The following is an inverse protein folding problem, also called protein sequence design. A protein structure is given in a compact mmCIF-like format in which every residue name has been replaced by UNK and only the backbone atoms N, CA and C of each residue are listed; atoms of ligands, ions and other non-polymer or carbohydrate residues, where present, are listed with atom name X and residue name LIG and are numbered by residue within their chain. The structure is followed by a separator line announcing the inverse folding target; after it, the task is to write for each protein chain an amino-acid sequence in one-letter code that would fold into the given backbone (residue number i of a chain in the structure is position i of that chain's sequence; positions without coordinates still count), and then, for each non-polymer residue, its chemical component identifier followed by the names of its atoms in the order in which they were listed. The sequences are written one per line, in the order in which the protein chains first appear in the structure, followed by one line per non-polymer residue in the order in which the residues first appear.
data_IF_928848241945
#
_entry.id   IF_928848241945
#
_cell.length_a   1.000
_cell.length_b   1.000
_cell.length_c   1.000
_cell.angle_alpha   90.00
_cell.angle_beta   90.00
_cell.angle_gamma   90.00
#
_symmetry.space_group_name_H-M   'P 1'
#
loop_
_entity.id
_entity.type
_entity.pdbx_description
1 polymer ?
#
# COMPACT_ATOMS: atom_id res chain seq x y z
N UNK A 1 -13.37 -1.33 43.60
CA UNK A 1 -12.27 -1.51 42.59
C UNK A 1 -12.98 -1.16 41.71
N UNK A 2 -12.02 -0.14 40.32
CA UNK A 2 -12.85 0.52 39.41
C UNK A 2 -12.48 0.25 37.93
N UNK A 3 -14.08 0.35 38.07
CA UNK A 3 -14.33 -0.56 36.74
C UNK A 3 -13.64 0.52 35.56
N UNK A 4 -12.98 -0.38 34.53
CA UNK A 4 -12.07 -0.29 33.42
C UNK A 4 -12.14 0.93 32.73
N UNK A 5 -11.87 1.98 32.27
CA UNK A 5 -12.10 2.86 31.43
C UNK A 5 -11.47 2.60 30.08
N UNK A 6 -11.21 1.12 29.49
CA UNK A 6 -10.44 0.62 28.59
C UNK A 6 -10.94 0.92 27.70
N UNK A 7 -10.19 1.08 25.95
CA UNK A 7 -10.59 1.20 24.76
C UNK A 7 -10.16 -0.13 23.88
N UNK A 8 -11.07 -0.71 23.10
CA UNK A 8 -10.64 -1.46 22.36
C UNK A 8 -10.94 -1.05 20.93
N UNK A 9 -10.34 -0.99 19.93
CA UNK A 9 -10.39 -1.29 18.22
C UNK A 9 -10.38 -2.21 17.87
N UNK A 10 -11.40 -2.40 17.07
CA UNK A 10 -11.83 -3.40 16.16
C UNK A 10 -11.91 -2.99 14.57
N UNK A 11 -10.71 -3.01 13.78
CA UNK A 11 -10.95 -3.26 12.29
C UNK A 11 -11.25 -4.35 11.75
N UNK A 12 -12.07 -4.35 10.33
CA UNK A 12 -12.56 -5.69 9.93
C UNK A 12 -11.31 -6.37 9.35
N UNK A 13 -10.74 -7.34 9.72
CA UNK A 13 -9.94 -8.42 9.40
C UNK A 13 -9.82 -8.30 7.68
N UNK A 14 -8.85 -8.15 7.04
CA UNK A 14 -9.40 -7.48 5.32
C UNK A 14 -8.18 -6.70 5.34
N UNK A 15 -8.39 -6.77 3.45
CA UNK A 15 -7.69 -5.60 2.61
C UNK A 15 -9.36 -5.20 1.85
N UNK A 16 -9.17 -3.96 1.78
CA UNK A 16 -10.09 -3.15 1.13
C UNK A 16 -9.69 -3.00 -0.48
N UNK A 17 -10.39 -3.58 -1.33
CA UNK A 17 -10.01 -3.30 -2.85
C UNK A 17 -10.88 -2.00 -3.20
N UNK A 18 -9.98 -1.38 -4.24
CA UNK A 18 -10.99 -0.19 -4.74
C UNK A 18 -10.03 -0.10 -6.09
N UNK A 19 -10.64 0.98 -6.82
CA UNK A 19 -10.32 1.65 -7.94
C UNK A 19 -10.08 3.28 -8.13
N UNK A 20 -8.94 3.58 -8.82
CA UNK A 20 -9.36 5.10 -8.95
C UNK A 20 -10.44 6.02 -9.34
N UNK A 21 -10.54 6.96 -8.50
CA UNK A 21 -11.91 7.71 -8.43
C UNK A 21 -13.03 6.84 -7.53
N UNK A 22 -12.99 6.01 -7.30
CA UNK A 22 -13.33 5.37 -6.31
C UNK A 22 -13.64 5.94 -4.68
N UNK A 23 -14.87 5.09 -4.20
CA UNK A 23 -15.49 5.60 -2.92
C UNK A 23 -15.13 4.58 -2.02
N UNK A 24 -14.87 4.66 -1.09
CA UNK A 24 -14.44 3.56 -0.41
C UNK A 24 -14.23 4.00 1.07
N UNK A 25 -14.75 2.98 2.06
CA UNK A 25 -14.93 2.91 3.67
C UNK A 25 -13.36 2.23 4.35
N UNK A 26 -12.80 2.83 4.84
CA UNK A 26 -11.50 2.43 6.01
C UNK A 26 -12.60 1.93 7.09
N UNK A 27 -12.58 0.50 7.42
CA UNK A 27 -13.33 0.24 8.87
C UNK A 27 -12.83 0.24 9.84
N UNK A 28 -13.08 1.23 10.89
CA UNK A 28 -12.76 0.95 12.13
C UNK A 28 -13.98 1.16 13.19
N UNK A 29 -14.04 0.33 14.06
CA UNK A 29 -15.01 0.39 15.14
C UNK A 29 -14.41 0.18 16.78
N UNK A 30 -14.80 0.89 17.66
CA UNK A 30 -13.81 0.59 19.06
C UNK A 30 -15.49 0.52 19.74
N UNK A 31 -15.05 -0.09 20.83
CA UNK A 31 -16.03 0.01 22.03
C UNK A 31 -15.07 0.55 22.95
N UNK A 32 -15.95 1.68 23.54
CA UNK A 32 -15.52 2.16 24.85
C UNK A 32 -16.09 1.98 25.89
N UNK A 33 -15.90 1.24 27.22
CA UNK A 33 -16.80 1.11 28.30
C UNK A 33 -16.35 2.14 29.66
N UNK A 34 -17.29 3.27 29.47
CA UNK A 34 -17.22 4.41 30.36
C UNK A 34 -18.54 4.18 30.61
N UNK A 35 -18.51 4.11 32.28
CA UNK A 35 -19.54 4.41 33.64
C UNK A 35 -19.74 6.29 33.32
N UNK A 36 -20.54 6.39 33.08
CA UNK A 36 -20.40 8.42 34.17
C UNK A 36 -19.87 9.51 32.92
N UNK A 37 -19.84 9.45 31.40
CA UNK A 37 -19.01 10.33 31.25
C UNK A 37 -19.63 10.72 29.92
N UNK A 38 -20.19 10.99 28.93
CA UNK A 38 -20.66 11.12 27.21
C UNK A 38 -18.95 10.87 26.38
N UNK A 39 -20.18 10.74 25.29
CA UNK A 39 -18.44 10.18 24.17
C UNK A 39 -17.81 11.51 23.81
N UNK A 40 -17.84 12.68 24.49
CA UNK A 40 -17.22 13.80 24.14
C UNK A 40 -15.39 14.13 24.36
N UNK A 41 -15.10 13.03 25.02
CA UNK A 41 -13.50 12.99 25.24
C UNK A 41 -12.68 11.60 24.25
N UNK A 42 -13.46 11.31 23.50
CA UNK A 42 -12.93 10.15 22.19
C UNK A 42 -12.38 10.95 20.99
N UNK A 43 -10.77 10.97 20.98
CA UNK A 43 -10.28 11.31 19.88
C UNK A 43 -9.99 10.17 19.04
N UNK A 44 -10.47 10.60 17.43
CA UNK A 44 -10.27 9.51 16.58
C UNK A 44 -9.54 10.37 15.58
N UNK A 45 -7.96 9.43 15.24
CA UNK A 45 -6.73 9.92 14.47
C UNK A 45 -6.63 8.92 13.36
N UNK A 46 -6.84 9.18 12.16
CA UNK A 46 -6.31 8.13 10.49
C UNK A 46 -5.20 8.74 10.41
N UNK A 47 -4.40 8.02 10.23
CA UNK A 47 -3.10 8.34 9.77
C UNK A 47 -3.18 7.32 8.02
N UNK A 48 -1.39 7.35 7.65
CA UNK A 48 -1.37 6.90 6.40
C UNK A 48 -0.06 6.48 6.87
N UNK A 49 0.29 4.94 6.68
CA UNK A 49 1.82 4.73 6.96
C UNK A 49 2.57 4.78 6.09
N UNK A 50 3.82 5.59 5.33
CA UNK A 50 4.62 5.90 4.51
C UNK A 50 5.47 5.19 4.54
N UNK A 51 5.99 4.76 5.59
CA UNK A 51 7.38 3.94 5.74
C UNK A 51 6.81 3.84 7.22
N UNK A 52 8.06 2.12 8.00
CA UNK A 52 7.96 1.52 8.95
C UNK A 52 7.86 2.92 10.15
N UNK A 53 8.35 3.81 9.97
CA UNK A 53 8.93 4.90 11.22
C UNK A 53 8.03 6.55 10.82
N UNK A 54 7.26 6.60 9.54
CA UNK A 54 7.15 7.91 9.23
C UNK A 54 5.77 7.68 8.71
N UNK A 55 4.45 8.58 9.07
CA UNK A 55 3.32 8.31 9.32
C UNK A 55 2.87 9.92 8.94
N UNK A 56 1.93 9.80 8.03
CA UNK A 56 1.04 11.31 7.21
C UNK A 56 -0.22 11.12 8.00
N UNK A 57 -0.81 12.29 8.65
CA UNK A 57 -2.16 12.59 8.78
C UNK A 57 -3.03 12.65 7.95
N UNK A 58 -4.16 11.86 8.07
CA UNK A 58 -4.84 11.69 7.03
C UNK A 58 -6.57 12.71 7.74
N UNK A 59 -6.81 12.06 8.47
CA UNK A 59 -8.13 12.84 9.27
C UNK A 59 -8.02 12.72 10.90
N UNK A 60 -8.45 13.63 11.15
CA UNK A 60 -8.54 13.89 12.91
C UNK A 60 -9.99 14.09 13.16
N UNK A 61 -10.48 13.59 14.53
CA UNK A 61 -11.94 13.95 15.06
C UNK A 61 -11.81 14.39 16.68
N UNK A 62 -12.42 15.09 16.99
CA UNK A 62 -12.84 15.21 18.38
C UNK A 62 -14.27 15.68 18.84
N UNK A 63 -15.02 15.16 19.69
CA UNK A 63 -16.45 15.22 19.10
C UNK A 63 -16.81 16.18 18.26
N UNK A 64 -17.36 17.32 17.63
CA UNK A 64 -17.79 17.86 16.69
C UNK A 64 -16.91 18.33 15.79
N UNK A 65 -15.67 18.21 16.27
CA UNK A 65 -14.59 19.51 15.68
C UNK A 65 -13.82 17.93 14.94
N UNK A 66 -13.80 18.43 13.55
CA UNK A 66 -13.06 17.55 12.69
C UNK A 66 -12.37 18.13 11.91
N UNK A 67 -10.79 17.41 11.11
CA UNK A 67 -9.91 18.26 9.87
C UNK A 67 -9.38 16.90 9.08
N UNK A 68 -9.33 16.97 8.04
CA UNK A 68 -8.49 16.17 7.06
C UNK A 68 -7.36 17.02 6.40
N UNK A 69 -6.47 15.99 6.13
CA UNK A 69 -5.25 16.27 5.92
C UNK A 69 -4.54 16.37 4.35
N UNK A 70 -3.78 17.32 4.21
CA UNK A 70 -3.16 17.34 3.04
C UNK A 70 -3.68 16.87 1.70
N UNK A 71 -3.54 16.05 0.64
CA UNK A 71 -4.38 15.25 -0.36
C UNK A 71 -5.91 15.17 0.06
N UNK A 72 -6.16 14.69 1.30
CA UNK A 72 -7.59 14.21 2.05
C UNK A 72 -8.54 14.93 2.21
N UNK A 73 -8.15 16.75 2.43
CA UNK A 73 -8.70 17.44 2.25
C UNK A 73 -10.14 17.48 1.18
N UNK A 74 -11.69 17.43 2.04
CA UNK A 74 -12.69 17.77 1.13
C UNK A 74 -13.08 16.06 0.58
N UNK A 75 -12.36 15.38 0.72
CA UNK A 75 -12.31 13.59 0.83
C UNK A 75 -12.96 12.44 1.58
N UNK A 76 -11.98 12.90 2.60
CA UNK A 76 -12.39 12.22 3.18
C UNK A 76 -12.96 12.58 4.60
N UNK A 77 -13.76 11.53 5.41
CA UNK A 77 -14.93 12.44 6.11
C UNK A 77 -15.04 10.66 7.33
N UNK A 78 -15.54 11.11 8.71
CA UNK A 78 -16.47 9.94 9.55
C UNK A 78 -17.62 9.41 8.50
N UNK A 79 -17.64 8.45 8.67
CA UNK A 79 -19.14 7.82 8.24
C UNK A 79 -20.39 7.61 8.88
N UNK A 80 -20.14 7.66 10.43
CA UNK A 80 -20.69 7.93 11.44
C UNK A 80 -22.40 6.97 11.88
N UNK A 81 -21.97 5.93 11.83
CA UNK A 81 -23.27 4.82 11.90
C UNK A 81 -23.83 4.21 12.73
N UNK A 82 -22.96 5.24 13.90
CA UNK A 82 -23.73 5.66 15.25
C UNK A 82 -22.56 5.54 16.25
N UNK A 83 -22.59 5.02 17.38
CA UNK A 83 -21.67 4.99 18.57
C UNK A 83 -20.61 4.04 18.42
N UNK A 84 -19.42 3.80 18.18
CA UNK A 84 -18.46 3.14 18.33
C UNK A 84 -17.82 3.17 16.95
N UNK A 85 -18.38 3.87 15.85
CA UNK A 85 -18.06 4.10 14.72
C UNK A 85 -17.42 5.20 14.21
N UNK A 86 -16.10 4.69 13.96
CA UNK A 86 -14.53 5.54 13.80
C UNK A 86 -14.29 5.04 11.90
N UNK A 87 -15.07 4.80 11.08
CA UNK A 87 -14.98 4.11 10.00
C UNK A 87 -14.76 5.43 8.83
N UNK A 88 -13.87 5.39 8.23
CA UNK A 88 -12.86 6.35 7.37
C UNK A 88 -13.86 6.35 5.48
N UNK A 89 -14.77 7.41 5.59
CA UNK A 89 -15.26 7.28 4.11
C UNK A 89 -13.86 8.20 3.48
N UNK A 90 -13.42 7.52 2.01
CA UNK A 90 -12.63 8.45 1.68
C UNK A 90 -12.78 8.22 -0.08
N UNK A 91 -13.64 9.65 -0.82
CA UNK A 91 -13.42 9.81 -1.68
C UNK A 91 -12.66 9.85 -2.71
N UNK A 92 -13.12 9.99 -4.22
CA UNK A 92 -12.01 10.47 -5.27
C UNK A 92 -11.02 9.78 -4.86
N UNK A 93 -10.68 8.41 -4.90
CA UNK A 93 -9.82 7.70 -4.34
C UNK A 93 -8.67 7.72 -5.79
N UNK A 94 -7.43 7.64 -5.29
CA UNK A 94 -5.80 8.35 -5.85
C UNK A 94 -5.01 6.88 -6.35
N UNK A 95 -3.92 6.86 -7.28
CA UNK A 95 -2.84 5.92 -6.96
C UNK A 95 -1.99 6.06 -5.72
N UNK A 96 -2.34 7.37 -5.39
CA UNK A 96 -0.91 7.64 -4.10
C UNK A 96 -2.25 7.11 -2.79
N UNK A 97 -3.28 6.81 -2.80
CA UNK A 97 -3.81 6.29 -1.45
C UNK A 97 -4.06 4.94 -1.31
N UNK A 98 -3.43 4.29 -2.68
CA UNK A 98 -2.95 2.84 -2.03
C UNK A 98 -1.78 2.81 -0.63
N UNK A 99 -2.24 1.87 0.28
CA UNK A 99 -1.05 1.43 1.23
C UNK A 99 -2.04 0.88 2.41
N UNK A 100 -1.58 1.01 4.08
CA UNK A 100 -1.72 0.53 4.81
C UNK A 100 -2.20 2.05 5.77
N UNK A 101 -3.40 2.11 6.65
CA UNK A 101 -4.01 3.38 7.23
C UNK A 101 -3.95 3.14 8.45
N UNK A 102 -3.46 4.00 9.55
CA UNK A 102 -3.83 3.27 11.26
C UNK A 102 -5.11 4.17 11.65
N UNK A 103 -6.00 3.52 12.45
CA UNK A 103 -6.96 4.13 13.19
C UNK A 103 -6.90 4.03 14.53
N UNK A 104 -6.44 5.09 14.94
CA UNK A 104 -5.90 5.29 16.01
C UNK A 104 -7.30 5.73 17.15
N UNK A 105 -7.53 5.13 18.37
CA UNK A 105 -8.77 5.74 18.88
C UNK A 105 -8.62 5.91 20.33
N UNK A 106 -8.14 7.34 20.92
CA UNK A 106 -7.67 7.80 22.44
C UNK A 106 -8.80 8.28 23.23
N UNK A 107 -8.69 8.16 24.45
CA UNK A 107 -9.27 8.54 25.66
C UNK A 107 -8.95 8.90 26.60
N UNK A 108 -9.04 9.46 27.60
CA UNK A 108 -8.69 10.35 28.62
C UNK A 108 -7.65 9.14 29.83
N UNK A 109 -7.53 7.82 28.96
CA UNK A 109 -6.36 6.99 30.23
C UNK A 109 -5.78 5.73 29.12
N UNK A 110 -6.40 5.29 27.76
CA UNK A 110 -5.83 4.29 26.95
C UNK A 110 -6.08 4.81 25.64
N UNK A 111 -5.01 4.23 24.70
CA UNK A 111 -5.05 4.24 23.37
C UNK A 111 -5.13 3.01 22.93
N UNK A 112 -5.76 2.21 21.99
CA UNK A 112 -5.80 1.81 20.92
C UNK A 112 -5.74 1.86 19.57
N UNK A 113 -5.05 0.81 18.80
CA UNK A 113 -5.07 1.04 17.37
C UNK A 113 -5.49 0.06 16.53
N UNK A 114 -5.84 0.12 14.96
CA UNK A 114 -6.07 -0.64 14.21
C UNK A 114 -5.51 -0.38 13.28
N UNK A 115 -4.96 -1.80 11.94
CA UNK A 115 -4.71 -1.34 10.60
C UNK A 115 -5.57 -1.65 9.77
N UNK A 116 -5.69 -0.64 8.54
CA UNK A 116 -6.52 -1.21 7.48
C UNK A 116 -5.47 -0.90 6.38
N UNK A 117 -5.65 -1.95 5.55
CA UNK A 117 -4.75 -1.76 4.27
C UNK A 117 -5.98 -1.75 2.87
N UNK A 118 -5.98 -0.50 2.10
CA UNK A 118 -6.26 -0.65 0.45
C UNK A 118 -5.38 -0.41 -0.54
N UNK A 119 -6.19 -1.55 -1.01
CA UNK A 119 -5.22 -2.40 -2.18
C UNK A 119 -5.67 -1.83 -3.69
N UNK A 120 -5.13 -1.43 -4.66
CA UNK A 120 -6.57 -0.92 -5.94
C UNK A 120 -6.00 -1.85 -6.72
N UNK A 121 -7.40 -2.32 -7.37
CA UNK A 121 -7.41 -3.05 -8.87
C UNK A 121 -6.73 -2.22 -9.66
N UNK A 122 -5.74 -3.34 -10.43
CA UNK A 122 -4.87 -2.43 -12.19
C UNK A 122 -4.15 -3.43 -12.81
N UNK A 123 -3.38 -2.88 -13.16
CA UNK A 123 -2.24 -3.38 -13.64
C UNK A 123 -0.86 -3.12 -13.89
N UNK A 124 0.28 -4.66 -13.53
CA UNK A 124 1.81 -3.89 -13.14
C UNK A 124 2.00 -4.10 -15.10
N UNK A 125 2.79 -3.31 -15.51
CA UNK A 125 3.54 -3.23 -16.65
C UNK A 125 5.13 -3.04 -17.02
N UNK A 126 5.94 -3.73 -17.90
CA UNK A 126 7.30 -3.45 -17.52
C UNK A 126 7.26 -2.07 -18.28
N UNK A 127 8.23 -1.01 -17.98
CA UNK A 127 8.65 -0.03 -18.90
C UNK A 127 10.29 0.22 -18.88
N UNK A 128 10.58 0.74 -20.15
CA UNK A 128 11.86 1.38 -20.29
C UNK A 128 11.87 2.68 -21.36
N UNK A 129 13.07 3.27 -21.33
CA UNK A 129 12.53 4.67 -22.17
C UNK A 129 12.95 4.16 -23.98
N UNK A 130 12.78 5.12 -24.78
CA UNK A 130 13.20 4.74 -26.10
C UNK A 130 14.74 4.42 -26.09
N UNK A 131 15.64 5.48 -25.36
CA UNK A 131 16.68 5.24 -25.51
C UNK A 131 17.38 3.81 -25.19
N UNK A 132 17.01 3.05 -24.98
CA UNK A 132 16.94 1.53 -24.25
C UNK A 132 17.09 0.97 -23.02
N UNK A 133 17.27 -0.61 -22.84
CA UNK A 133 17.41 -1.09 -21.28
C UNK A 133 18.20 -0.25 -20.26
N UNK A 134 17.75 -0.96 -19.09
CA UNK A 134 18.80 0.27 -17.55
C UNK A 134 19.11 1.41 -18.37
N UNK A 135 18.36 2.39 -18.11
CA UNK A 135 18.58 3.96 -18.26
C UNK A 135 18.12 4.30 -16.99
N UNK A 136 17.27 4.18 -16.49
CA UNK A 136 16.13 5.12 -15.72
C UNK A 136 16.78 4.66 -13.76
N UNK A 137 17.43 5.90 -13.28
CA UNK A 137 17.41 6.42 -11.94
C UNK A 137 16.36 6.02 -11.25
N UNK A 138 16.12 5.52 -10.07
CA UNK A 138 14.81 5.37 -9.04
C UNK A 138 14.12 7.06 -9.35
N UNK A 139 14.43 7.94 -9.44
CA UNK A 139 13.68 8.96 -9.54
C UNK A 139 13.47 8.98 -10.87
N UNK A 140 13.89 9.04 -11.44
CA UNK A 140 13.75 8.65 -13.21
C UNK A 140 12.67 7.67 -13.45
N UNK A 141 12.86 6.40 -12.89
CA UNK A 141 11.70 5.62 -12.70
C UNK A 141 10.40 5.66 -12.44
N UNK A 142 10.57 6.84 -11.19
CA UNK A 142 9.01 7.21 -10.83
C UNK A 142 8.34 8.43 -11.65
N UNK A 143 9.08 9.15 -12.28
CA UNK A 143 8.57 10.38 -13.05
C UNK A 143 8.24 9.59 -14.56
N UNK A 144 8.97 8.33 -15.06
CA UNK A 144 8.13 7.56 -15.90
C UNK A 144 7.59 7.00 -15.59
N UNK A 145 7.47 6.34 -14.76
CA UNK A 145 5.43 5.82 -14.30
C UNK A 145 4.45 6.88 -14.12
N UNK A 146 5.17 8.00 -13.74
CA UNK A 146 4.04 9.10 -13.39
C UNK A 146 3.29 9.57 -14.82
N UNK A 147 4.46 9.70 -15.71
CA UNK A 147 4.24 10.16 -17.49
C UNK A 147 3.76 8.79 -18.13
N UNK A 148 2.93 7.57 -17.40
CA UNK A 148 2.19 6.96 -17.96
C UNK A 148 0.92 6.71 -17.17
N UNK A 149 0.57 7.61 -16.32
CA UNK A 149 -0.65 7.84 -15.67
C UNK A 149 0.09 6.03 -14.97
N UNK A 150 0.71 6.24 -14.54
CA UNK A 150 0.93 5.07 -13.22
C UNK A 150 1.81 5.94 -12.02
N UNK A 151 2.21 4.63 -10.82
CA UNK A 151 2.94 4.76 -9.94
C UNK A 151 4.25 3.68 -10.11
N UNK A 152 5.40 3.73 -9.50
CA UNK A 152 5.90 2.45 -9.24
C UNK A 152 5.03 1.53 -8.53
N UNK A 153 5.25 -0.44 -9.16
CA UNK A 153 4.57 -1.05 -8.76
C UNK A 153 4.88 -1.12 -7.45
N UNK A 154 4.57 -1.69 -6.14
CA UNK A 154 4.73 -1.88 -5.00
C UNK A 154 5.16 -3.51 -5.11
N UNK A 155 6.21 -4.62 -4.58
CA UNK A 155 6.59 -5.73 -4.47
C UNK A 155 5.57 -6.98 -4.18
N UNK A 156 4.62 -6.46 -3.92
CA UNK A 156 2.93 -7.10 -3.62
C UNK A 156 2.45 -7.48 -5.00
N UNK A 157 2.49 -6.37 -5.57
CA UNK A 157 1.69 -6.24 -6.87
C UNK A 157 2.74 -6.45 -8.29
N UNK A 158 3.81 -6.75 -8.08
CA UNK A 158 4.73 -7.14 -9.18
C UNK A 158 4.47 -9.31 -8.83
N UNK A 159 4.51 -9.65 -7.62
CA UNK A 159 4.52 -10.67 -7.50
C UNK A 159 3.18 -11.52 -7.63
N UNK A 160 1.75 -10.54 -7.51
CA UNK A 160 0.91 -11.09 -7.94
C UNK A 160 0.70 -10.95 -9.76
N UNK A 161 1.22 -9.66 -10.58
CA UNK A 161 0.94 -10.10 -11.33
C UNK A 161 1.97 -11.41 -11.99
N UNK A 162 3.31 -11.71 -11.52
CA UNK A 162 3.88 -12.53 -11.91
C UNK A 162 2.94 -13.76 -11.83
N UNK A 163 2.23 -14.02 -11.00
CA UNK A 163 1.36 -15.57 -10.65
C UNK A 163 -0.01 -15.44 -11.87
N UNK A 164 -0.45 -14.22 -12.14
CA UNK A 164 -1.23 -14.12 -13.47
C UNK A 164 -0.74 -14.15 -14.81
N UNK A 165 1.07 -14.53 -14.74
CA UNK A 165 1.85 -14.71 -15.64
C UNK A 165 2.70 -13.93 -16.49
N UNK A 166 2.93 -12.95 -15.73
CA UNK A 166 3.40 -11.77 -16.35
C UNK A 166 5.32 -12.48 -15.95
N UNK A 167 5.80 -12.52 -17.24
CA UNK A 167 6.97 -12.88 -17.61
C UNK A 167 8.44 -11.65 -17.89
N UNK A 168 9.21 -11.21 -17.32
CA UNK A 168 10.23 -10.03 -17.69
C UNK A 168 11.31 -10.03 -16.92
N UNK A 169 12.40 -10.79 -18.02
CA UNK A 169 14.01 -10.43 -18.43
C UNK A 169 14.47 -9.07 -18.06
N UNK A 170 13.87 -8.05 -17.76
CA UNK A 170 14.96 -7.09 -17.27
C UNK A 170 14.45 -7.07 -15.51
N UNK A 171 15.68 -6.44 -15.09
CA UNK A 171 15.41 -6.11 -13.69
C UNK A 171 14.90 -4.48 -13.25
N UNK A 172 13.81 -4.60 -12.81
CA UNK A 172 13.24 -2.87 -12.70
C UNK A 172 12.72 -2.62 -11.55
N UNK A 173 12.68 -0.88 -11.23
CA UNK A 173 12.29 -0.39 -9.77
C UNK A 173 10.76 -0.89 -9.45
N UNK A 174 11.33 -0.67 -7.77
CA UNK A 174 9.60 -0.62 -7.46
C UNK A 174 10.00 0.08 -6.10
N UNK A 175 8.50 0.18 -5.83
CA UNK A 175 7.89 1.59 -5.54
C UNK A 175 9.18 1.86 -3.47
N UNK A 176 9.79 0.81 -3.27
CA UNK A 176 10.36 0.34 -2.30
C UNK A 176 11.54 1.01 -2.32
N UNK A 177 11.86 1.35 -3.43
CA UNK A 177 13.57 1.32 -3.96
C UNK A 177 13.82 -0.10 -4.28
N UNK A 178 13.75 -1.34 -4.02
CA UNK A 178 13.82 -2.39 -4.66
C UNK A 178 13.77 -2.90 -5.82
N UNK A 179 14.30 -3.60 -6.31
CA UNK A 179 14.94 -4.06 -8.11
C UNK A 179 14.63 -5.58 -7.84
N UNK A 180 13.90 -5.57 -8.77
CA UNK A 180 13.05 -7.10 -8.87
C UNK A 180 12.97 -7.64 -10.80
N UNK A 181 12.90 -9.14 -10.90
CA UNK A 181 12.14 -9.22 -12.11
C UNK A 181 11.45 -10.78 -12.07
N UNK A 182 10.31 -10.89 -12.54
CA UNK A 182 9.19 -11.69 -12.82
C UNK A 182 10.14 -13.02 -14.09
N UNK A 183 10.13 -14.17 -13.49
CA UNK A 183 10.22 -15.34 -14.45
C UNK A 183 9.35 -16.08 -14.50
N UNK A 184 8.36 -16.21 -15.52
CA UNK A 184 7.63 -17.76 -15.65
C UNK A 184 8.06 -18.85 -15.91
N UNK A 185 9.04 -18.51 -16.87
CA UNK A 185 9.48 -19.31 -17.94
C UNK A 185 10.48 -19.13 -18.52
N UNK A 186 11.59 -19.52 -17.13
CA UNK A 186 13.01 -20.06 -16.95
C UNK A 186 13.52 -20.03 -17.96
N UNK A 187 14.56 -19.45 -18.82
CA UNK A 187 15.46 -19.69 -20.14
C UNK A 187 16.72 -18.82 -19.69
N UNK A 188 17.55 -19.32 -20.57
CA UNK A 188 18.85 -18.33 -20.60
C UNK A 188 18.75 -16.97 -21.05
N UNK A 189 19.23 -15.78 -20.57
CA UNK A 189 19.83 -15.69 -19.38
C UNK A 189 19.29 -15.29 -18.04
N UNK A 190 17.50 -15.95 -18.20
CA UNK A 190 16.33 -15.51 -17.38
C UNK A 190 15.72 -16.58 -16.43
N UNK A 191 16.93 -16.53 -15.72
CA UNK A 191 16.51 -17.76 -14.19
C UNK A 191 17.14 -19.16 -15.16
N UNK A 192 18.13 -19.29 -15.94
CA UNK A 192 18.26 -20.46 -16.67
C UNK A 192 18.94 -22.17 -15.73
N UNK A 193 18.91 -22.82 -16.38
CA UNK A 193 19.49 -24.24 -15.98
C UNK A 193 21.11 -24.22 -16.29
N UNK A 194 21.58 -23.67 -15.76
CA UNK A 194 22.95 -23.15 -16.51
C UNK A 194 23.85 -22.72 -15.44
N UNK A 195 24.74 -23.04 -14.21
CA UNK A 195 25.99 -23.23 -13.53
C UNK A 195 25.70 -22.75 -11.96
N UNK A 196 26.03 -23.75 -11.72
CA UNK A 196 26.20 -24.16 -9.82
C UNK A 196 25.50 -22.87 -9.17
N UNK A 197 24.68 -23.24 -8.67
CA UNK A 197 23.97 -22.25 -7.59
C UNK A 197 22.81 -22.69 -7.14
N UNK A 198 22.40 -24.09 -6.94
CA UNK A 198 21.67 -24.94 -6.14
C UNK A 198 21.07 -25.95 -6.23
N UNK A 199 22.03 -26.91 -5.63
CA UNK A 199 21.96 -28.38 -5.81
C UNK A 199 20.72 -28.57 -4.90
N UNK A 200 19.71 -28.95 -5.99
CA UNK A 200 18.39 -29.74 -5.08
C UNK A 200 17.77 -30.64 -6.04
N UNK A 201 18.39 -32.12 -6.43
CA UNK A 201 18.07 -32.72 -6.75
C UNK A 201 16.84 -32.88 -7.72
N UNK A 202 16.47 -33.30 -9.16
CA UNK A 202 15.74 -33.50 -10.72
C UNK A 202 14.58 -32.43 -10.18
N UNK A 203 14.57 -31.43 -9.48
CA UNK A 203 13.61 -30.36 -9.45
C UNK A 203 13.22 -29.56 -10.51
N UNK A 204 12.06 -29.73 -12.00
CA UNK A 204 11.86 -28.43 -12.33
C UNK A 204 12.15 -27.40 -12.18
N UNK A 205 12.66 -26.28 -12.60
CA UNK A 205 13.41 -24.88 -12.79
C UNK A 205 12.01 -23.89 -12.62
N UNK A 206 11.46 -24.19 -11.44
CA UNK A 206 10.40 -23.12 -10.76
C UNK A 206 10.80 -21.79 -11.27
N UNK A 207 10.14 -21.29 -11.95
CA UNK A 207 9.44 -19.53 -12.12
C UNK A 207 9.66 -18.82 -11.25
N UNK A 208 9.85 -17.11 -10.74
CA UNK A 208 9.91 -16.64 -9.72
C UNK A 208 10.18 -15.46 -9.83
N UNK A 209 9.80 -14.55 -8.77
CA UNK A 209 10.20 -13.07 -8.87
C UNK A 209 11.66 -13.25 -8.03
N UNK A 210 12.91 -12.62 -9.14
CA UNK A 210 14.14 -12.42 -8.34
C UNK A 210 14.33 -11.25 -8.22
N UNK A 211 15.46 -11.27 -6.87
CA UNK A 211 15.43 -9.89 -5.82
C UNK A 211 16.56 -9.31 -5.52
N UNK A 212 16.87 -8.22 -6.41
CA UNK A 212 18.54 -7.85 -6.42
C UNK A 212 18.42 -7.04 -4.86
N UNK A 213 17.14 -6.76 -3.98
CA UNK A 213 17.40 -5.94 -2.75
C UNK A 213 17.09 -4.43 -3.24
N UNK A 214 17.44 -3.20 -2.35
CA UNK A 214 17.36 -2.28 -2.38
C UNK A 214 18.52 -2.06 -2.91
N UNK A 215 18.80 -1.10 -3.73
CA UNK A 215 20.14 -0.09 -4.67
C UNK A 215 20.15 1.21 -5.06
N UNK A 216 21.64 1.23 -5.05
CA UNK A 216 22.09 3.03 -4.89
C UNK A 216 20.75 4.09 -5.62
N UNK A 217 19.70 4.12 -5.33
CA UNK A 217 18.75 5.34 -5.55
C UNK A 217 19.09 6.28 -6.90
N UNK A 218 20.20 6.48 -6.60
CA UNK A 218 21.20 7.87 -7.67
C UNK A 218 22.17 7.09 -8.57
N UNK A 219 22.51 6.06 -8.24
CA UNK A 219 23.81 6.38 -9.21
C UNK A 219 23.33 4.81 -10.30
N UNK A 220 22.86 3.81 -9.19
CA UNK A 220 22.42 2.80 -10.49
C UNK A 220 21.30 2.69 -11.08
N UNK A 221 21.17 1.92 -12.55
CA UNK A 221 20.61 2.38 -13.50
C UNK A 221 19.59 1.07 -14.32
N UNK A 222 17.91 1.06 -14.16
CA UNK A 222 17.69 0.08 -14.31
C UNK A 222 16.24 0.39 -14.95
N UNK A 223 15.19 -0.50 -15.45
CA UNK A 223 13.84 -0.58 -15.97
C UNK A 223 13.22 0.11 -14.71
N UNK A 224 11.74 0.02 -15.01
CA UNK A 224 10.45 0.23 -14.27
C UNK A 224 9.80 -0.60 -14.12
N UNK A 225 9.15 -1.52 -13.38
CA UNK A 225 7.24 -1.82 -12.68
C UNK A 225 6.35 -0.81 -12.65
N UNK A 226 5.97 -0.63 -13.54
CA UNK A 226 4.88 0.46 -13.30
C UNK A 226 3.22 0.12 -13.06
N UNK A 227 2.46 0.48 -11.91
CA UNK A 227 1.39 -0.08 -11.63
C UNK A 227 0.39 1.29 -11.82
N UNK A 228 -0.69 0.68 -12.74
CA UNK A 228 -1.72 1.48 -13.12
C UNK A 228 -2.92 1.52 -12.60
N UNK A 229 -4.03 1.81 -12.02
CA UNK A 229 -5.19 1.80 -11.69
C UNK A 229 -6.33 2.48 -12.90
N UNK A 230 -6.74 1.79 -13.58
CA UNK A 230 -7.63 2.01 -14.73
C UNK A 230 -8.19 0.72 -15.60
N UNK A 231 -8.80 0.06 -14.94
CA UNK A 231 -10.10 -0.78 -15.62
C UNK A 231 -11.77 -0.30 -15.76
N UNK A 232 -11.59 0.85 -16.80
CA UNK A 232 -13.21 1.20 -17.01
C UNK A 232 -13.55 -0.06 -17.83
N UNK A 233 -13.68 -1.07 -17.38
CA UNK A 233 -14.67 -1.99 -17.95
C UNK A 233 -16.20 -1.71 -18.41
#
# INVERSE_FOLDING_TARGET
EGESGSVVVQTAPGQVVSHRGGTIVLPCRYHYEAAAHGHDGVRLKWTKVVDPLAFTDVFVALGPQHRAFGSYRGRAELQGDGPGDASLVLRNVTLQDYGRYECEVTNELEDDAGMVKLDLEGVVFPYHPRGGRYKLTFAEAQRACAEQDGILASAEQLHAAWRDGLDWCNAGWLRDGSVQYPVNRPREPCGGLGGTGSTGDGGDATGGVRNYGYRHNAEERYDAFCFTSNLPG
#
